data_IF_513692890177
#
_entry.id   IF_513692890177
#
_cell.length_a   1.000
_cell.length_b   1.000
_cell.length_c   1.000
_cell.angle_alpha   90.00
_cell.angle_beta   90.00
_cell.angle_gamma   90.00
#
_symmetry.space_group_name_H-M   'P 1'
#
loop_
_entity.id
_entity.type
_entity.pdbx_description
1 polymer ?
#
# COMPACT_ATOMS: atom_id res chain seq x y z
N UNK A 1 -6.50 3.18 24.29
CA UNK A 1 -5.72 4.10 25.18
C UNK A 1 -6.09 3.78 25.91
N UNK A 2 -4.72 3.81 27.37
CA UNK A 2 -4.95 3.98 28.72
C UNK A 2 -3.68 4.21 28.99
N UNK A 3 -3.68 6.29 29.17
CA UNK A 3 -2.36 6.68 29.85
C UNK A 3 -2.22 6.31 31.00
N UNK A 4 -0.52 6.01 31.47
CA UNK A 4 0.04 6.23 32.51
C UNK A 4 1.62 5.77 32.61
N UNK A 5 2.12 6.40 33.70
CA UNK A 5 3.53 6.84 33.41
C UNK A 5 4.15 5.29 33.81
N UNK A 6 5.78 5.64 33.48
CA UNK A 6 6.72 4.71 32.94
C UNK A 6 7.16 3.38 34.69
N UNK A 7 6.77 2.09 34.72
CA UNK A 7 6.99 1.42 35.40
C UNK A 7 5.75 0.84 36.20
N UNK A 8 4.75 0.32 35.44
CA UNK A 8 3.63 -0.11 35.90
C UNK A 8 2.72 -1.09 34.71
N UNK A 9 3.82 -2.31 34.80
CA UNK A 9 3.42 -3.43 34.03
C UNK A 9 2.25 -3.49 32.88
N UNK A 10 1.92 -2.05 32.33
CA UNK A 10 1.61 -2.05 31.10
C UNK A 10 2.05 -2.96 29.83
N UNK A 11 3.23 -3.10 29.80
CA UNK A 11 3.70 -3.84 28.51
C UNK A 11 3.34 -5.57 28.88
N UNK A 12 2.80 -6.00 30.39
CA UNK A 12 2.69 -7.30 30.15
C UNK A 12 1.17 -7.44 30.23
N UNK A 13 0.36 -6.34 30.19
CA UNK A 13 -1.06 -6.44 30.54
C UNK A 13 -1.55 -6.24 28.98
N UNK A 14 -1.02 -5.17 28.34
CA UNK A 14 -1.05 -5.02 26.68
C UNK A 14 -1.04 -6.65 26.19
N UNK A 15 0.32 -7.16 26.10
CA UNK A 15 0.64 -8.20 25.84
C UNK A 15 -0.68 -9.13 26.09
N UNK A 16 -1.30 -9.40 27.00
CA UNK A 16 -2.18 -10.43 27.42
C UNK A 16 -3.41 -10.15 26.98
N UNK A 17 -3.75 -9.12 26.52
CA UNK A 17 -4.74 -8.45 25.63
C UNK A 17 -4.90 -8.73 24.12
N UNK A 18 -3.45 -8.21 23.31
CA UNK A 18 -3.14 -8.72 22.62
C UNK A 18 -3.63 -10.58 22.17
N UNK A 19 -2.96 -11.32 22.99
CA UNK A 19 -2.53 -12.96 23.32
C UNK A 19 -4.19 -13.28 23.12
N UNK A 20 -5.25 -12.73 24.54
CA UNK A 20 -6.42 -12.47 24.13
C UNK A 20 -7.31 -12.44 23.01
N UNK A 21 -7.09 -11.04 22.79
CA UNK A 21 -7.87 -10.87 21.43
C UNK A 21 -7.43 -12.00 20.16
N UNK A 22 -5.96 -12.24 20.14
CA UNK A 22 -5.59 -13.05 18.92
C UNK A 22 -6.36 -14.66 19.25
N UNK A 23 -6.27 -15.09 20.74
CA UNK A 23 -7.49 -16.79 21.02
C UNK A 23 -8.93 -15.94 20.61
N UNK A 24 -9.47 -15.03 21.56
CA UNK A 24 -10.94 -15.26 20.78
C UNK A 24 -11.18 -14.96 19.73
N UNK A 25 -10.60 -14.31 18.62
CA UNK A 25 -11.32 -14.28 17.12
C UNK A 25 -9.91 -15.09 16.09
N UNK A 26 -9.91 -16.00 16.58
CA UNK A 26 -8.93 -17.20 16.05
C UNK A 26 -9.49 -17.46 14.74
N UNK A 27 -10.68 -17.73 14.26
CA UNK A 27 -11.39 -17.98 13.31
C UNK A 27 -11.32 -16.84 12.34
N UNK A 28 -11.54 -15.71 12.75
CA UNK A 28 -11.11 -14.23 11.53
C UNK A 28 -9.94 -14.41 11.07
N UNK A 29 -8.56 -14.37 11.77
CA UNK A 29 -7.51 -14.05 11.92
C UNK A 29 -6.39 -15.21 10.93
N UNK A 30 -7.29 -16.27 11.33
CA UNK A 30 -6.62 -17.37 10.22
C UNK A 30 -7.01 -16.88 8.70
N UNK A 31 -7.97 -16.53 8.20
CA UNK A 31 -8.17 -16.07 7.05
C UNK A 31 -7.62 -14.66 6.23
N UNK A 32 -6.80 -14.01 7.43
CA UNK A 32 -6.59 -13.01 6.74
C UNK A 32 -4.80 -12.43 7.12
N UNK A 33 -4.21 -13.24 7.50
CA UNK A 33 -2.87 -12.97 8.06
C UNK A 33 -2.59 -11.90 9.09
N UNK A 34 -1.86 -12.04 10.20
CA UNK A 34 -1.94 -11.08 11.36
C UNK A 34 -0.41 -10.73 11.55
N UNK A 35 -0.13 -8.73 11.10
CA UNK A 35 1.32 -8.63 11.45
C UNK A 35 1.06 -7.85 12.59
N UNK A 36 2.03 -8.64 13.38
CA UNK A 36 2.53 -7.93 14.34
C UNK A 36 3.58 -6.77 14.19
N UNK A 37 3.55 -5.38 14.43
CA UNK A 37 4.43 -4.15 14.50
C UNK A 37 4.59 -3.99 15.76
N UNK A 38 6.34 -4.11 15.74
CA UNK A 38 6.83 -4.05 16.86
C UNK A 38 7.84 -2.81 17.07
N UNK A 39 8.31 -2.22 17.96
CA UNK A 39 9.19 -0.80 18.04
C UNK A 39 10.73 -1.77 17.82
N UNK A 40 10.99 -2.93 18.10
CA UNK A 40 12.22 -3.27 17.78
C UNK A 40 12.28 -4.76 17.90
N UNK A 41 13.20 -5.51 17.26
CA UNK A 41 13.30 -6.65 16.85
C UNK A 41 13.40 -7.88 18.45
N UNK A 42 13.97 -7.08 19.45
CA UNK A 42 13.76 -7.73 21.00
C UNK A 42 12.44 -8.12 21.23
N UNK A 43 11.56 -7.05 21.49
CA UNK A 43 9.94 -6.84 21.48
C UNK A 43 9.53 -8.18 20.62
N UNK A 44 9.52 -8.19 19.36
CA UNK A 44 9.08 -8.88 18.24
C UNK A 44 9.21 -10.46 18.65
N UNK A 45 10.66 -10.29 19.31
CA UNK A 45 11.13 -11.82 19.46
C UNK A 45 10.20 -12.94 20.72
N UNK A 46 9.88 -11.77 21.54
CA UNK A 46 9.98 -11.74 22.88
C UNK A 46 8.23 -12.15 22.69
N UNK A 47 7.30 -11.26 21.94
CA UNK A 47 6.23 -11.81 20.69
C UNK A 47 6.23 -13.14 20.94
N UNK A 48 7.02 -13.98 20.12
CA UNK A 48 7.31 -14.84 19.59
C UNK A 48 7.36 -16.55 20.21
N UNK A 49 7.86 -15.61 21.91
CA UNK A 49 7.87 -16.67 22.22
C UNK A 49 6.69 -16.71 23.58
N UNK A 50 5.75 -16.00 23.54
CA UNK A 50 4.46 -15.82 23.74
C UNK A 50 3.81 -16.30 23.29
N UNK A 51 3.62 -16.71 22.02
CA UNK A 51 2.66 -17.02 21.20
C UNK A 51 3.15 -18.29 20.67
N UNK A 52 3.69 -19.53 21.72
CA UNK A 52 3.68 -20.71 21.04
C UNK A 52 1.84 -21.63 21.20
N UNK A 53 0.91 -20.94 21.53
CA UNK A 53 -0.07 -21.67 21.78
C UNK A 53 -1.16 -21.09 20.37
N UNK A 54 -1.06 -20.47 19.42
CA UNK A 54 -1.81 -20.11 17.88
C UNK A 54 -1.46 -21.08 17.49
N UNK A 55 -1.36 -22.34 17.24
CA UNK A 55 -0.68 -23.02 16.09
C UNK A 55 -1.81 -22.88 15.03
N UNK A 56 -0.69 -22.70 13.75
CA UNK A 56 -1.45 -22.29 12.35
C UNK A 56 -1.87 -21.07 11.89
N UNK A 57 -1.44 -19.66 12.79
CA UNK A 57 -1.63 -18.55 12.49
C UNK A 57 -0.12 -18.07 11.71
N UNK A 58 -0.07 -17.69 10.47
CA UNK A 58 1.49 -17.30 9.94
C UNK A 58 1.54 -16.02 10.26
N UNK A 59 1.51 -15.65 11.33
CA UNK A 59 2.01 -14.16 11.96
C UNK A 59 3.47 -13.78 11.47
N UNK A 60 3.31 -12.83 10.37
CA UNK A 60 4.47 -11.74 9.32
C UNK A 60 4.62 -10.80 10.66
N UNK A 61 5.81 -10.78 11.14
CA UNK A 61 6.11 -9.93 12.03
C UNK A 61 7.23 -8.95 11.28
N UNK A 62 7.03 -7.60 11.92
CA UNK A 62 8.07 -6.33 10.74
C UNK A 62 8.09 -5.33 11.97
N UNK A 63 9.31 -5.23 12.05
CA UNK A 63 9.46 -3.51 12.45
C UNK A 63 8.94 -2.14 11.93
N UNK A 64 8.79 -1.30 12.37
CA UNK A 64 7.85 -0.05 11.51
C UNK A 64 9.38 0.24 10.32
N UNK A 65 10.97 0.05 10.65
CA UNK A 65 11.78 0.01 9.65
C UNK A 65 11.59 -0.86 9.01
N UNK A 66 11.75 -2.27 9.02
CA UNK A 66 11.09 -3.04 8.11
C UNK A 66 9.97 -3.47 7.24
N UNK A 67 8.80 -2.52 7.63
CA UNK A 67 7.98 -1.96 6.44
C UNK A 67 7.77 -1.31 5.51
N UNK A 68 9.16 0.01 5.70
CA UNK A 68 9.24 1.06 5.10
C UNK A 68 10.75 0.83 4.47
N UNK A 69 11.29 0.01 4.73
CA UNK A 69 12.89 -0.40 4.21
C UNK A 69 12.59 -1.43 2.72
N UNK A 70 12.11 -0.54 1.98
CA UNK A 70 13.03 -0.68 0.57
C UNK A 70 14.05 -0.36 0.21
N UNK A 71 14.73 0.58 1.22
CA UNK A 71 16.12 1.35 0.72
C UNK A 71 16.57 1.29 2.37
N UNK A 72 17.83 1.59 2.45
CA UNK A 72 18.79 1.59 3.34
C UNK A 72 18.83 3.09 3.83
N UNK A 73 17.77 3.13 5.31
CA UNK A 73 18.18 4.68 5.55
C UNK A 73 19.97 5.56 6.16
N UNK A 74 20.21 6.11 5.37
CA UNK A 74 21.65 6.56 6.12
C UNK A 74 21.81 8.00 5.88
N UNK A 75 20.51 8.85 5.39
CA UNK A 75 21.01 10.32 5.40
C UNK A 75 19.64 11.06 6.74
N UNK A 76 19.86 12.23 6.95
CA UNK A 76 19.20 13.02 7.77
C UNK A 76 18.49 14.21 6.93
N UNK A 77 17.04 14.25 6.93
CA UNK A 77 16.61 15.89 6.82
C UNK A 77 16.64 16.60 7.71
N UNK A 78 16.79 18.41 7.48
CA UNK A 78 16.26 19.19 8.39
C UNK A 78 14.64 19.07 8.74
N UNK A 79 14.58 19.19 9.42
CA UNK A 79 13.16 19.53 10.33
C UNK A 79 11.98 19.90 9.08
N UNK A 80 12.08 21.30 8.31
CA UNK A 80 11.54 21.60 7.31
C UNK A 80 10.91 20.49 5.85
N UNK A 81 11.95 20.51 5.95
CA UNK A 81 12.00 19.44 4.87
C UNK A 81 11.21 18.02 5.59
N UNK A 82 11.32 17.34 6.42
CA UNK A 82 10.94 16.22 6.84
C UNK A 82 9.18 16.15 6.87
N UNK A 83 8.92 17.49 7.70
CA UNK A 83 7.76 18.41 7.11
C UNK A 83 6.76 18.11 6.04
N UNK A 84 7.31 18.43 5.36
CA UNK A 84 7.12 18.32 3.91
C UNK A 84 6.83 17.44 2.88
N UNK A 85 7.70 16.73 3.08
CA UNK A 85 7.60 15.07 2.96
C UNK A 85 6.63 14.52 3.14
N UNK A 86 7.01 14.60 4.56
CA UNK A 86 5.68 13.58 4.92
C UNK A 86 4.19 14.48 5.10
N UNK A 87 4.02 15.16 4.31
CA UNK A 87 2.58 16.13 4.16
C UNK A 87 1.50 14.52 3.30
N UNK A 88 0.68 14.67 3.42
CA UNK A 88 -0.47 13.80 2.63
C UNK A 88 -0.55 14.56 1.21
N UNK A 89 -0.28 15.65 1.06
CA UNK A 89 -0.23 16.27 -0.53
C UNK A 89 0.90 15.79 -0.79
N UNK A 90 1.82 15.21 -0.98
CA UNK A 90 3.19 14.15 -1.62
C UNK A 90 2.54 13.13 -1.81
N UNK A 91 1.56 12.55 -1.75
CA UNK A 91 0.99 10.99 -2.11
C UNK A 91 0.28 12.12 -3.69
N UNK A 92 -0.19 13.14 -3.84
CA UNK A 92 -0.86 13.51 -5.05
C UNK A 92 0.31 13.99 -6.16
N UNK A 93 1.41 14.48 -5.39
CA UNK A 93 2.44 14.57 -6.23
C UNK A 93 3.15 13.67 -6.69
N UNK A 94 3.15 12.40 -6.03
CA UNK A 94 3.57 11.32 -6.87
C UNK A 94 2.72 10.65 -7.61
N UNK A 95 1.84 10.44 -7.03
CA UNK A 95 0.36 9.86 -8.09
C UNK A 95 0.70 10.71 -9.19
N UNK A 96 0.77 11.93 -9.81
CA UNK A 96 0.78 12.90 -10.40
C UNK A 96 2.18 12.88 -11.78
N UNK A 97 3.31 12.82 -10.75
CA UNK A 97 4.46 11.87 -11.61
C UNK A 97 4.52 10.67 -11.70
N UNK A 98 3.71 9.85 -11.45
CA UNK A 98 3.94 8.19 -11.97
C UNK A 98 2.97 8.35 -13.24
N UNK A 99 1.98 8.86 -13.19
CA UNK A 99 1.11 9.18 -14.10
C UNK A 99 1.46 9.73 -15.44
N UNK A 100 2.42 10.88 -15.26
CA UNK A 100 3.02 11.34 -16.69
C UNK A 100 4.09 10.45 -17.05
N UNK A 101 4.43 9.54 -16.42
CA UNK A 101 5.35 8.22 -17.13
C UNK A 101 4.21 7.82 -18.35
N UNK A 102 2.67 7.91 -18.79
CA UNK A 102 2.14 7.15 -19.48
C UNK A 102 1.89 7.85 -20.74
N UNK A 103 2.12 7.32 -21.47
CA UNK A 103 1.86 7.77 -22.89
C UNK A 103 1.04 7.53 -24.11
N UNK A 104 0.26 8.37 -24.24
CA UNK A 104 -0.87 7.93 -25.55
C UNK A 104 -0.64 7.60 -26.78
N UNK A 105 -1.16 6.32 -26.99
CA UNK A 105 -0.64 5.69 -28.34
C UNK A 105 -1.02 6.55 -29.46
N UNK A 106 0.17 6.99 -30.18
CA UNK A 106 -0.12 7.29 -31.98
C UNK A 106 0.11 6.12 -33.00
N UNK A 107 0.93 5.01 -32.40
CA UNK A 107 1.13 3.91 -33.63
C UNK A 107 0.19 2.88 -33.33
N UNK A 108 -0.35 2.61 -34.33
CA UNK A 108 -1.16 0.85 -34.37
C UNK A 108 0.15 -0.40 -33.74
N UNK A 109 -0.63 -0.90 -33.24
CA UNK A 109 -0.22 -2.54 -32.62
C UNK A 109 -0.86 -3.54 -33.86
N UNK A 110 0.19 -3.72 -34.92
CA UNK A 110 -0.16 -5.46 -35.48
C UNK A 110 0.53 -6.67 -34.94
N UNK A 111 -0.32 -7.43 -34.52
CA UNK A 111 -0.37 -8.30 -34.15
C UNK A 111 0.05 -9.68 -35.62
N UNK A 112 1.12 -10.45 -35.32
CA UNK A 112 0.75 -11.93 -36.94
C UNK A 112 0.89 -12.88 -35.77
N UNK A 113 -0.16 -13.70 -36.56
CA UNK A 113 -0.11 -14.51 -35.99
C UNK A 113 -0.60 -15.72 -37.22
N UNK A 114 0.08 -16.77 -37.57
CA UNK A 114 0.32 -17.67 -38.40
C UNK A 114 0.39 -16.79 -39.97
N UNK A 115 -0.56 -17.10 -41.00
CA UNK A 115 -0.59 -16.15 -42.16
C UNK A 115 -1.59 -14.65 -42.07
N UNK A 116 -1.90 -14.66 -40.92
CA UNK A 116 -2.85 -13.36 -40.61
C UNK A 116 -2.32 -12.64 -39.84
N UNK A 117 -2.32 -11.16 -40.63
CA UNK A 117 -2.09 -9.96 -39.58
C UNK A 117 -3.16 -9.24 -39.25
N UNK A 118 -3.09 -9.44 -37.59
CA UNK A 118 -4.52 -8.78 -36.73
C UNK A 118 -4.03 -6.95 -36.43
N UNK A 119 -4.74 -5.69 -37.07
CA UNK A 119 -4.12 -4.52 -36.52
C UNK A 119 -5.39 -4.18 -35.33
N UNK A 120 -4.82 -3.64 -34.24
CA UNK A 120 -5.02 -2.63 -33.62
C UNK A 120 -5.09 -1.42 -33.74
N UNK A 121 -5.83 -0.26 -34.58
CA UNK A 121 -5.62 1.03 -34.83
C UNK A 121 -5.30 2.23 -33.53
N UNK A 122 -4.64 3.08 -33.35
CA UNK A 122 -4.20 3.86 -32.11
C UNK A 122 -5.00 4.35 -31.64
N UNK A 123 -6.06 5.01 -32.26
CA UNK A 123 -7.46 5.06 -31.63
C UNK A 123 -8.00 4.08 -30.53
N UNK A 124 -8.06 3.10 -30.80
CA UNK A 124 -8.78 1.99 -30.38
C UNK A 124 -7.50 1.79 -28.89
N UNK A 125 -6.31 2.02 -29.11
CA UNK A 125 -5.03 1.80 -28.10
C UNK A 125 -5.62 2.71 -27.02
N UNK A 126 -5.65 4.27 -27.76
CA UNK A 126 -6.32 5.57 -27.15
C UNK A 126 -7.39 5.00 -25.97
N UNK A 127 -8.28 4.86 -26.50
CA UNK A 127 -9.53 4.76 -25.94
C UNK A 127 -9.24 3.37 -24.42
N UNK A 128 -8.51 2.27 -25.17
CA UNK A 128 -8.24 1.82 -24.25
C UNK A 128 -7.53 2.04 -22.81
N UNK A 129 -6.32 3.00 -23.17
CA UNK A 129 -5.33 3.63 -22.24
C UNK A 129 -6.33 4.45 -21.29
N UNK A 130 -7.23 5.54 -21.82
CA UNK A 130 -8.30 5.99 -20.97
C UNK A 130 -9.32 5.54 -20.11
N UNK A 131 -9.83 4.33 -20.76
CA UNK A 131 -10.71 3.39 -19.63
C UNK A 131 -9.79 2.76 -18.47
N UNK A 132 -8.43 2.60 -19.03
CA UNK A 132 -7.90 2.08 -17.74
C UNK A 132 -7.17 3.02 -16.81
N UNK A 133 -7.24 4.31 -17.57
CA UNK A 133 -6.91 5.64 -16.67
C UNK A 133 -8.13 6.05 -15.70
N UNK A 134 -9.29 6.41 -16.26
CA UNK A 134 -10.25 6.79 -15.39
C UNK A 134 -11.17 5.39 -14.23
N UNK A 135 -10.35 4.39 -14.18
CA UNK A 135 -10.43 3.07 -13.05
C UNK A 135 -9.28 3.69 -12.29
N UNK A 136 -9.75 3.67 -10.82
CA UNK A 136 -9.39 3.77 -9.55
C UNK A 136 -8.96 2.47 -9.40
N UNK A 137 -7.97 2.07 -10.18
CA UNK A 137 -6.93 1.11 -10.27
C UNK A 137 -5.43 1.19 -9.88
N UNK A 138 -4.51 0.71 -9.36
CA UNK A 138 -2.84 0.69 -9.33
C UNK A 138 -2.29 0.89 -10.00
N UNK A 139 -1.24 1.73 -10.75
CA UNK A 139 -0.33 1.94 -11.95
C UNK A 139 0.08 0.19 -12.37
N UNK A 140 0.46 -0.56 -11.68
CA UNK A 140 1.38 -1.36 -12.18
C UNK A 140 -0.45 -2.52 -12.71
N UNK A 141 -0.85 -2.70 -11.63
CA UNK A 141 -2.17 -3.27 -12.43
C UNK A 141 -2.89 -3.06 -13.78
N UNK A 142 -2.86 -1.56 -13.88
CA UNK A 142 -3.58 -1.17 -14.68
C UNK A 142 -2.44 -1.46 -15.94
N UNK A 143 -1.06 -1.20 -15.75
CA UNK A 143 -0.09 -1.90 -16.69
C UNK A 143 -0.32 -3.38 -17.40
N UNK A 144 -0.43 -4.38 -16.31
CA UNK A 144 -0.58 -5.20 -16.42
C UNK A 144 -2.02 -6.04 -17.12
N UNK A 145 -2.87 -4.96 -16.98
CA UNK A 145 -4.17 -5.46 -17.99
C UNK A 145 -4.13 -5.08 -19.22
N UNK A 146 -3.33 -3.99 -20.01
CA UNK A 146 -3.19 -3.28 -20.79
C UNK A 146 -3.04 -4.55 -21.74
N UNK A 147 -2.06 -5.08 -21.50
CA UNK A 147 -1.62 -6.31 -22.74
C UNK A 147 -2.93 -7.43 -23.11
N UNK A 148 -3.93 -7.65 -22.01
CA UNK A 148 -4.65 -8.62 -22.35
C UNK A 148 -6.29 -7.90 -22.50
N UNK A 149 -6.40 -6.66 -22.56
CA UNK A 149 -7.28 -5.39 -23.30
C UNK A 149 -6.44 -5.93 -24.86
N UNK A 150 -5.66 -5.41 -24.98
CA UNK A 150 -5.22 -5.33 -26.61
C UNK A 150 -5.52 -6.91 -27.12
N UNK A 151 -5.49 -7.79 -26.20
CA UNK A 151 -5.70 -9.12 -26.99
C UNK A 151 -6.83 -9.56 -27.12
N UNK A 152 -7.94 -9.28 -26.38
CA UNK A 152 -9.23 -9.00 -26.30
C UNK A 152 -9.75 -8.18 -27.80
N UNK A 153 -9.16 -7.29 -27.84
CA UNK A 153 -9.57 -6.57 -29.45
C UNK A 153 -8.78 -7.28 -30.43
N UNK A 154 -7.87 -7.70 -30.55
CA UNK A 154 -7.63 -9.14 -31.44
C UNK A 154 -8.39 -9.90 -31.41
N UNK A 155 -8.90 -10.94 -30.11
CA UNK A 155 -9.91 -11.93 -30.45
C UNK A 155 -10.96 -11.50 -31.29
N UNK A 156 -11.75 -10.36 -30.71
CA UNK A 156 -12.93 -9.92 -31.26
C UNK A 156 -13.04 -10.01 -32.92
N UNK A 157 -11.88 -9.20 -33.13
CA UNK A 157 -11.30 -9.60 -34.90
C UNK A 157 -11.45 -11.11 -35.34
N UNK A 158 -10.53 -11.38 -35.01
CA UNK A 158 -10.48 -12.99 -34.94
C UNK A 158 -11.77 -13.62 -35.62
N UNK A 159 -12.62 -13.34 -34.32
CA UNK A 159 -14.24 -14.04 -34.29
C UNK A 159 -15.00 -13.58 -35.21
N UNK A 160 -14.98 -12.30 -36.23
CA UNK A 160 -15.32 -11.22 -37.18
C UNK A 160 -14.89 -12.43 -38.33
N UNK A 161 -13.98 -12.61 -38.06
CA UNK A 161 -13.43 -13.42 -39.49
C UNK A 161 -13.55 -15.23 -39.92
N UNK A 162 -14.33 -15.12 -38.65
CA UNK A 162 -14.78 -16.69 -38.54
C UNK A 162 -13.66 -17.68 -38.55
N UNK A 163 -12.80 -17.05 -37.00
CA UNK A 163 -12.38 -17.98 -35.86
C UNK A 163 -12.69 -18.17 -34.57
N UNK A 164 -12.73 -19.37 -34.01
CA UNK A 164 -12.97 -19.49 -32.28
C UNK A 164 -11.70 -19.65 -31.58
N UNK A 165 -11.41 -18.16 -30.92
CA UNK A 165 -10.27 -18.09 -30.14
C UNK A 165 -10.71 -18.31 -28.81
N UNK A 166 -9.75 -19.26 -28.07
CA UNK A 166 -9.72 -19.33 -27.03
C UNK A 166 -9.32 -18.64 -25.62
N UNK A 167 -8.63 -19.03 -24.50
CA UNK A 167 -8.66 -18.24 -23.59
C UNK A 167 -6.56 -18.22 -23.70
N UNK A 168 -6.35 -19.07 -24.27
CA UNK A 168 -5.20 -19.47 -24.45
C UNK A 168 -4.30 -18.61 -26.05
N UNK A 169 -5.40 -18.77 -26.83
CA UNK A 169 -4.89 -17.94 -27.82
C UNK A 169 -5.07 -16.15 -27.27
N UNK A 170 -6.20 -15.78 -26.58
CA UNK A 170 -5.88 -14.38 -26.05
C UNK A 170 -4.37 -14.50 -24.79
N UNK A 171 -3.82 -15.54 -24.19
CA UNK A 171 -2.66 -15.54 -23.64
C UNK A 171 -1.41 -15.15 -24.66
N UNK A 172 -1.82 -16.25 -25.46
CA UNK A 172 -0.45 -16.51 -26.99
C UNK A 172 -0.39 -14.71 -27.47
N UNK A 173 -1.46 -14.15 -27.52
CA UNK A 173 -1.83 -12.73 -28.23
C UNK A 173 -1.11 -11.42 -26.85
N UNK A 174 -1.52 -11.32 -25.81
CA UNK A 174 -1.31 -10.67 -24.45
C UNK A 174 0.50 -10.46 -24.48
N UNK A 175 0.64 -11.90 -24.65
CA UNK A 175 2.40 -12.51 -24.95
C UNK A 175 3.09 -12.16 -26.11
N UNK A 176 2.36 -11.65 -27.11
CA UNK A 176 2.94 -11.50 -28.21
C UNK A 176 4.04 -10.23 -28.35
N UNK A 177 5.14 -10.28 -28.77
CA UNK A 177 6.34 -9.26 -28.69
C UNK A 177 5.48 -7.69 -29.31
N UNK A 178 4.99 -7.53 -30.15
CA UNK A 178 4.47 -6.06 -30.57
C UNK A 178 3.20 -5.12 -29.15
N UNK A 179 2.60 -6.26 -28.80
CA UNK A 179 1.73 -6.27 -27.82
C UNK A 179 2.69 -5.50 -26.42
N UNK A 180 3.37 -6.59 -26.18
CA UNK A 180 4.85 -5.83 -24.86
C UNK A 180 5.37 -4.45 -25.66
N UNK A 181 5.82 -4.47 -26.76
CA UNK A 181 6.53 -3.40 -27.07
C UNK A 181 5.72 -2.24 -27.26
N UNK A 182 4.47 -2.09 -27.81
CA UNK A 182 3.40 -1.25 -26.94
C UNK A 182 3.07 -0.89 -26.31
N UNK A 183 2.96 -1.89 -25.15
CA UNK A 183 2.39 -1.27 -23.70
C UNK A 183 4.02 -0.95 -23.10
N UNK A 184 5.07 -1.24 -23.07
CA UNK A 184 6.42 -0.58 -22.86
C UNK A 184 6.19 0.83 -23.09
N UNK A 185 6.35 1.33 -24.41
CA UNK A 185 6.10 2.57 -24.66
C UNK A 185 5.04 3.27 -24.04
N UNK A 186 3.78 2.65 -23.67
CA UNK A 186 2.50 3.56 -23.49
C UNK A 186 2.05 3.31 -22.29
N UNK A 187 2.75 2.46 -21.00
CA UNK A 187 2.72 1.90 -20.06
C UNK A 187 3.68 1.61 -19.38
N UNK A 188 5.11 2.16 -19.31
CA UNK A 188 6.25 1.71 -19.17
C UNK A 188 6.73 1.14 -17.56
N UNK A 189 7.48 0.46 -17.20
CA UNK A 189 7.58 -0.23 -15.84
C UNK A 189 8.36 0.72 -15.16
N UNK A 190 7.68 1.84 -14.05
CA UNK A 190 8.44 2.40 -12.87
C UNK A 190 8.99 1.92 -12.17
N UNK A 191 10.20 2.32 -11.32
CA UNK A 191 10.91 1.98 -10.09
C UNK A 191 10.77 2.66 -9.11
N UNK A 192 10.46 2.68 -7.81
CA UNK A 192 9.53 3.53 -6.48
C UNK A 192 10.29 4.56 -6.16
N UNK A 193 11.94 3.64 -5.91
CA UNK A 193 13.10 4.70 -5.57
C UNK A 193 13.49 5.82 -6.54
N UNK A 194 13.76 5.18 -7.95
CA UNK A 194 14.59 5.91 -9.32
C UNK A 194 13.02 7.50 -9.76
N UNK A 195 11.71 7.11 -9.19
CA UNK A 195 11.08 7.95 -9.51
C UNK A 195 11.41 9.45 -8.53
N UNK A 196 10.88 8.92 -6.84
CA UNK A 196 11.36 9.54 -5.64
C UNK A 196 12.80 10.12 -5.82
N UNK A 197 14.00 9.43 -6.29
CA UNK A 197 15.40 10.05 -7.04
C UNK A 197 15.05 11.11 -7.95
N UNK A 198 14.29 10.94 -9.08
CA UNK A 198 14.09 12.15 -10.15
C UNK A 198 13.21 13.24 -9.59
N UNK A 199 12.01 12.81 -8.77
CA UNK A 199 11.21 13.89 -7.91
C UNK A 199 11.95 15.23 -7.49
N UNK A 200 12.94 13.96 -6.22
CA UNK A 200 13.80 15.50 -5.38
C UNK A 200 15.13 15.76 -6.45
N UNK A 201 15.30 15.34 -7.27
CA UNK A 201 16.54 15.82 -7.94
C UNK A 201 16.66 16.60 -9.07
N UNK A 202 15.52 16.67 -9.69
CA UNK A 202 14.83 17.59 -11.22
C UNK A 202 13.78 18.65 -10.26
N UNK A 203 14.31 19.76 -10.68
CA UNK A 203 13.54 21.03 -9.85
C UNK A 203 12.15 21.47 -10.69
N UNK A 204 12.41 20.72 -12.41
CA UNK A 204 11.76 21.26 -13.20
C UNK A 204 10.65 20.05 -13.40
N UNK A 205 10.98 18.99 -12.80
CA UNK A 205 9.67 17.90 -13.08
C UNK A 205 9.29 17.98 -11.29
N UNK A 206 9.97 18.41 -10.27
CA UNK A 206 8.86 18.67 -9.25
C UNK A 206 8.05 19.87 -9.29
N UNK A 207 7.97 20.80 -10.04
CA UNK A 207 6.98 21.89 -10.10
C UNK A 207 6.08 21.11 -11.41
N UNK A 208 6.56 20.78 -12.39
CA UNK A 208 5.38 20.08 -13.11
C UNK A 208 4.45 19.65 -12.71
N UNK A 209 4.75 18.78 -11.39
CA UNK A 209 3.68 18.12 -10.67
C UNK A 209 3.48 18.06 -9.27
N UNK A 210 4.10 19.45 -8.88
CA UNK A 210 3.76 19.97 -7.55
C UNK A 210 2.71 21.29 -8.02
N UNK A 211 2.67 21.59 -8.99
CA UNK A 211 1.51 22.67 -9.59
C UNK A 211 0.35 22.85 -8.02
N UNK A 212 0.33 24.09 -7.87
CA UNK A 212 -1.32 24.08 -7.00
C UNK A 212 -1.26 23.45 -5.54
N UNK A 213 -0.37 22.48 -5.23
CA UNK A 213 0.04 21.36 -4.25
C UNK A 213 0.86 21.82 -3.16
N UNK A 214 2.25 22.60 -3.19
CA UNK A 214 3.43 22.74 -2.88
C UNK A 214 3.84 24.14 -3.43
N UNK A 215 3.82 25.14 -2.32
CA UNK A 215 4.69 26.15 -2.76
C UNK A 215 6.03 26.18 -3.20
N UNK A 216 6.18 27.47 -3.94
CA UNK A 216 7.69 27.63 -4.08
C UNK A 216 9.25 26.88 -2.85
N UNK A 217 8.74 27.71 -1.86
CA UNK A 217 9.40 27.64 -0.47
C UNK A 217 9.59 26.39 -0.37
N UNK A 218 8.07 25.59 -0.12
CA UNK A 218 8.15 24.20 -0.13
C UNK A 218 9.01 23.26 -0.98
N UNK A 219 8.69 23.77 -1.99
CA UNK A 219 9.85 22.93 -3.19
C UNK A 219 11.11 22.80 -3.42
N UNK A 220 11.43 24.01 -3.25
CA UNK A 220 12.90 24.17 -2.67
C UNK A 220 13.80 23.65 -1.41
N UNK A 221 12.77 23.74 -0.63
CA UNK A 221 13.16 23.40 0.65
C UNK A 221 13.14 21.63 0.27
N UNK A 222 12.53 20.70 0.01
CA UNK A 222 12.35 19.47 -0.44
C UNK A 222 13.32 18.95 -1.43
N UNK A 223 14.19 19.75 -2.30
CA UNK A 223 14.92 19.38 -3.70
C UNK A 223 16.51 19.11 -2.59
N UNK A 224 17.19 18.32 -3.48
CA UNK A 224 18.34 17.89 -3.16
C UNK A 224 19.29 18.61 -4.24
N UNK A 225 20.07 19.45 -3.13
CA UNK A 225 21.64 20.61 -3.42
C UNK A 225 22.29 20.00 -4.17
N UNK A 226 22.35 18.74 -4.43
CA UNK A 226 23.28 17.65 -4.73
C UNK A 226 22.92 15.96 -5.49
N UNK A 227 21.85 15.96 -6.42
CA UNK A 227 21.61 14.54 -6.26
C UNK A 227 22.10 14.18 -6.77
N UNK A 228 22.06 12.63 -5.74
CA UNK A 228 23.43 11.85 -6.29
C UNK A 228 23.00 10.94 -8.01
N UNK A 229 23.82 10.21 -8.28
CA UNK A 229 23.52 9.59 -9.87
C UNK A 229 22.81 8.67 -10.10
N UNK A 230 22.74 7.88 -9.11
CA UNK A 230 22.01 6.44 -8.75
C UNK A 230 21.31 5.79 -7.46
N UNK A 231 19.89 5.28 -7.57
CA UNK A 231 19.85 4.98 -5.78
C UNK A 231 20.41 4.44 -5.01
N UNK A 232 21.72 3.61 -5.24
CA UNK A 232 22.47 3.10 -4.88
C UNK A 232 23.27 4.07 -3.95
N UNK A 233 23.51 5.58 -4.85
CA UNK A 233 24.55 6.43 -4.07
C UNK A 233 23.65 7.37 -3.32
N UNK A 234 22.35 7.07 -3.14
CA UNK A 234 21.75 8.06 -2.10
C UNK A 234 21.83 7.63 -1.20
N UNK A 235 21.97 8.71 -0.12
CA UNK A 235 21.77 8.94 1.32
C UNK A 235 20.55 9.06 1.73
N UNK A 236 19.35 8.01 1.96
CA UNK A 236 17.72 7.95 2.10
C UNK A 236 17.91 8.62 3.21
N UNK A 237 16.82 9.44 3.45
CA UNK A 237 16.43 9.91 5.10
C UNK A 237 15.10 8.68 5.11
N UNK A 238 14.77 9.25 6.34
CA UNK A 238 13.95 8.55 6.90
C UNK A 238 12.25 8.97 6.33
N UNK A 239 12.39 10.46 5.78
CA UNK A 239 11.36 10.98 5.16
C UNK A 239 11.26 10.34 3.63
N UNK A 240 12.53 10.27 3.05
CA UNK A 240 12.22 9.59 1.60
C UNK A 240 11.68 8.60 1.46
N UNK A 241 12.21 7.34 2.65
CA UNK A 241 11.95 6.29 2.44
C UNK A 241 10.20 5.95 2.88
N UNK A 242 9.40 6.88 3.38
CA UNK A 242 8.26 7.15 3.32
C UNK A 242 7.72 7.32 2.13
N UNK A 243 8.11 8.16 0.68
CA UNK A 243 7.81 8.52 -0.28
C UNK A 243 8.47 7.57 -1.00
N UNK A 244 8.78 6.60 -0.74
CA UNK A 244 9.33 5.28 -1.33
C UNK A 244 8.29 4.26 -1.46
N UNK A 245 7.53 3.95 0.06
CA UNK A 245 6.72 3.05 -0.05
C UNK A 245 5.45 3.47 -0.22
N UNK A 246 5.23 4.85 -0.25
CA UNK A 246 4.22 5.47 -0.97
C UNK A 246 3.65 4.99 -2.36
N UNK A 247 5.01 5.38 -3.11
CA UNK A 247 5.41 5.17 -4.73
C UNK A 247 5.06 3.92 -4.67
N UNK A 248 5.95 2.85 -3.79
CA UNK A 248 5.51 1.39 -3.98
C UNK A 248 4.14 1.12 -4.07
N UNK A 249 3.21 1.35 -3.06
CA UNK A 249 1.19 1.42 -2.82
C UNK A 249 0.70 1.58 -4.51
N UNK A 250 1.33 2.67 -4.61
CA UNK A 250 0.62 3.29 -5.98
C UNK A 250 0.88 1.99 -7.15
N UNK A 251 1.85 2.11 -7.68
CA UNK A 251 2.63 1.08 -8.47
C UNK A 251 1.95 -0.69 -8.04
N UNK A 252 2.34 -1.20 -7.16
CA UNK A 252 2.10 -2.37 -6.73
C UNK A 252 0.83 -1.94 -5.39
N UNK A 253 -0.28 -3.21 -5.65
CA UNK A 253 -1.00 -2.82 -4.26
C UNK A 253 -0.20 -3.65 -3.16
N UNK A 254 0.00 -3.12 -2.13
CA UNK A 254 0.41 -3.70 -0.78
C UNK A 254 -0.56 -4.17 -0.19
N UNK A 255 -0.39 -5.59 0.06
CA UNK A 255 -1.56 -6.70 0.80
C UNK A 255 -2.49 -6.06 2.03
N UNK A 256 -3.72 -5.58 1.96
CA UNK A 256 -3.50 -5.50 2.86
C UNK A 256 -4.07 -6.45 4.25
N UNK A 257 -3.30 -6.16 4.89
CA UNK A 257 -2.89 -6.80 6.25
C UNK A 257 -4.21 -6.42 7.25
N UNK A 258 -5.08 -7.98 7.79
CA UNK A 258 -5.97 -7.20 8.40
C UNK A 258 -6.18 -6.96 9.54
N UNK A 259 -5.30 -6.95 10.69
CA UNK A 259 -5.38 -6.99 11.48
C UNK A 259 -3.74 -6.02 11.82
N UNK A 260 -3.35 -5.14 12.45
CA UNK A 260 -2.16 -4.46 12.79
C UNK A 260 -1.82 -4.43 14.25
N UNK A 261 -1.32 -5.04 15.70
CA UNK A 261 -1.38 -4.30 16.50
C UNK A 261 -0.03 -3.30 16.83
N UNK A 262 -0.68 -2.15 17.51
CA UNK A 262 0.21 -0.95 17.71
C UNK A 262 0.63 -1.03 18.71
N UNK A 263 1.57 -0.84 19.46
CA UNK A 263 2.00 -0.53 20.63
C UNK A 263 3.13 0.45 20.72
N UNK A 264 2.84 1.39 21.15
CA UNK A 264 3.38 2.99 21.21
C UNK A 264 3.11 3.79 20.29
N UNK A 265 2.07 4.53 19.97
CA UNK A 265 1.08 5.08 18.68
C UNK A 265 1.66 6.48 18.80
N UNK A 266 2.26 6.73 20.08
CA UNK A 266 2.35 8.18 20.49
C UNK A 266 3.36 8.99 19.70
N UNK A 267 3.93 8.67 19.08
CA UNK A 267 5.10 9.46 18.09
C UNK A 267 5.30 9.78 17.06
N UNK A 268 4.33 8.81 16.24
CA UNK A 268 3.92 8.84 14.85
C UNK A 268 3.53 10.88 14.19
N UNK A 269 4.03 10.98 13.34
CA UNK A 269 3.23 12.17 12.25
C UNK A 269 2.13 11.71 11.51
N UNK A 270 0.87 12.64 11.07
CA UNK A 270 -0.16 12.56 10.42
C UNK A 270 0.25 11.58 9.04
N UNK A 271 1.03 11.90 8.46
CA UNK A 271 0.95 11.04 7.12
C UNK A 271 1.38 9.88 7.53
N UNK A 272 2.41 9.08 8.14
CA UNK A 272 2.73 7.70 8.48
C UNK A 272 1.40 7.40 9.13
N UNK A 273 0.01 7.87 9.49
CA UNK A 273 -0.97 7.59 9.70
C UNK A 273 -2.08 7.45 8.68
N UNK A 274 -1.86 8.05 7.35
CA UNK A 274 -2.83 8.05 6.37
C UNK A 274 -2.94 6.28 5.89
N UNK A 275 -2.17 5.46 6.33
CA UNK A 275 -2.93 4.13 6.19
C UNK A 275 -3.85 4.08 6.64
N UNK A 276 -4.49 4.48 7.96
CA UNK A 276 -5.36 3.93 8.80
C UNK A 276 -6.86 4.57 8.98
N UNK A 277 -6.79 5.57 7.68
CA UNK A 277 -8.31 6.26 8.08
C UNK A 277 -9.56 5.46 7.35
N UNK A 278 -9.22 4.55 6.29
CA UNK A 278 -9.98 4.01 5.49
C UNK A 278 -10.32 2.51 5.74
N UNK A 279 -9.19 2.20 6.74
CA UNK A 279 -8.59 1.15 7.37
C UNK A 279 -10.26 0.46 8.69
N UNK A 280 -10.69 1.55 9.20
CA UNK A 280 -10.96 1.54 10.25
C UNK A 280 -12.77 1.94 10.14
N UNK A 281 -13.86 0.95 9.90
CA UNK A 281 -14.87 1.07 10.39
C UNK A 281 -15.07 1.02 11.51
N UNK A 282 -15.87 2.69 12.63
CA UNK A 282 -15.95 2.79 13.90
C UNK A 282 -17.52 1.27 13.81
N UNK A 283 -16.75 0.54 15.17
CA UNK A 283 -18.04 -0.34 15.40
C UNK A 283 -19.11 0.83 16.14
N UNK A 284 -19.99 0.84 15.28
CA UNK A 284 -21.45 1.41 15.62
C UNK A 284 -21.60 0.99 17.51
N UNK A 285 -21.28 2.21 18.62
CA UNK A 285 -21.98 1.74 19.70
C UNK A 285 -23.94 1.38 19.70
N UNK A 286 -23.72 -0.27 20.04
CA UNK A 286 -25.15 -0.35 20.38
C UNK A 286 -25.76 0.78 21.12
N UNK A 287 -27.22 1.19 21.41
CA UNK A 287 -27.55 2.31 22.13
C UNK A 287 -28.37 1.14 23.17
N UNK A 288 -28.04 1.96 24.48
CA UNK A 288 -28.77 1.51 25.72
C UNK A 288 -29.72 0.69 26.01
N UNK A 289 -28.40 -0.63 26.38
CA UNK A 289 -29.02 -1.37 27.52
C UNK A 289 -29.12 -1.23 28.80
N UNK A 290 -29.95 -1.01 29.43
CA UNK A 290 -30.16 -0.78 30.72
C UNK A 290 -29.58 -2.01 31.88
N UNK A 291 -28.40 -2.02 32.39
CA UNK A 291 -27.85 -3.16 33.79
C UNK A 291 -28.89 -3.24 34.86
N UNK A 292 -29.22 -4.39 34.08
CA UNK A 292 -30.18 -4.93 35.54
C UNK A 292 -29.29 -5.99 36.45
N UNK A 293 -29.20 -5.37 37.64
CA UNK A 293 -28.34 -5.74 38.84
C UNK A 293 -29.01 -7.15 39.48
N UNK A 294 -27.95 -8.04 39.54
CA UNK A 294 -28.08 -9.37 40.36
C UNK A 294 -28.49 -9.02 41.52
N UNK A 295 -29.02 -9.84 42.76
CA UNK A 295 -29.61 -9.43 43.71
C UNK A 295 -28.39 -10.45 44.79
N UNK A 296 -27.91 -9.21 45.60
CA UNK A 296 -27.13 -10.02 47.18
C UNK A 296 -27.07 -11.51 47.89
N UNK A 297 -26.25 -12.30 47.63
CA UNK A 297 -26.69 -13.43 48.70
C UNK A 297 -26.84 -13.30 49.99
N UNK A 298 -27.74 -13.50 50.51
CA UNK A 298 -28.23 -13.23 51.78
C UNK A 298 -28.23 -15.27 52.68
N UNK A 299 -27.46 -14.50 53.75
CA UNK A 299 -27.72 -15.98 55.25
C UNK A 299 -26.86 -14.78 56.54
N UNK A 300 -27.01 -15.44 57.39
CA UNK A 300 -28.43 -16.07 58.36
C UNK A 300 -29.09 -15.43 59.54
N UNK A 301 -30.43 -15.90 59.76
CA UNK A 301 -30.84 -15.33 60.97
C UNK A 301 -31.91 -16.17 61.66
N UNK A 302 -31.41 -16.42 62.59
CA UNK A 302 -31.42 -17.52 63.76
C UNK A 302 -33.30 -17.46 64.30
N UNK A 303 -33.87 -18.55 64.83
CA UNK A 303 -35.04 -18.57 64.90
C UNK A 303 -34.97 -19.90 65.96
N UNK A 304 -34.92 -19.43 67.26
CA UNK A 304 -35.58 -20.39 68.37
C UNK A 304 -36.72 -20.91 68.29
N UNK A 305 -37.33 -22.35 68.84
CA UNK A 305 -38.29 -22.97 69.52
C UNK A 305 -39.19 -22.23 69.66
N UNK A 306 -40.45 -22.23 69.28
CA UNK A 306 -41.83 -23.44 70.19
C UNK A 306 -42.03 -24.78 70.05
#
# INVERSE_FOLDING_TARGET
>A
MRTGGPGTGKTAVGLHRVAYLLYAHRDRLARTGTLVVGPNRSFLHYIEQVLPALGELSVAQATVDDLVAHVEVRGTDDAPAAVVKGDARMAEVLRRALYAHVTMPTEPVVVVRGSRRWRVPAYELEELVRQLLDRDIRYGAARDALPQRVAHAVLVRMERAGEAPDDRVQDAVARNSAVKAAVKTVWPAVDPAKLVLRLLGDPEFLAEHADGLLDEQEQKTILWTKPARSVKSVKWSAADAVLIDEATDLIQRTHSLGHVVLDEAQDLSPCSTGRWAGAVRPVRRPSSATWHRAPPRGRPAVGRRR
#
